data_IF_744083075677
#
_entry.id   IF_744083075677
#
_cell.length_a   1.000
_cell.length_b   1.000
_cell.length_c   1.000
_cell.angle_alpha   90.00
_cell.angle_beta   90.00
_cell.angle_gamma   90.00
#
_symmetry.space_group_name_H-M   'P 1'
#
loop_
_entity.id
_entity.type
_entity.pdbx_description
1 polymer ?
#
# COMPACT_ATOMS: atom_id res chain seq x y z
N UNK A 1 -4.81 9.60 -4.66
CA UNK A 1 -5.18 9.13 -3.32
C UNK A 1 -5.50 7.50 -3.77
N UNK A 2 -4.15 6.36 -3.29
CA UNK A 2 -5.00 5.07 -3.48
C UNK A 2 -5.72 4.68 -2.39
N UNK A 3 -7.13 4.37 -2.79
CA UNK A 3 -8.30 3.91 -1.76
C UNK A 3 -7.96 2.74 -1.60
N UNK A 4 -7.15 1.94 -0.20
CA UNK A 4 -6.77 0.64 -0.11
C UNK A 4 -8.30 -0.04 0.38
N UNK A 5 -9.47 0.68 0.41
CA UNK A 5 -10.76 0.41 1.10
C UNK A 5 -11.69 0.01 -0.41
N UNK A 6 -10.89 0.44 -1.57
CA UNK A 6 -11.95 0.04 -2.62
C UNK A 6 -11.60 -1.04 -3.89
N UNK A 7 -12.25 -1.70 -4.14
CA UNK A 7 -11.78 -2.39 -5.24
C UNK A 7 -11.91 -1.67 -6.94
N UNK A 8 -11.53 -2.13 -8.05
CA UNK A 8 -11.29 -1.25 -9.16
C UNK A 8 -13.21 -0.67 -9.36
N UNK A 9 -12.86 0.53 -10.13
CA UNK A 9 -14.25 0.85 -9.94
C UNK A 9 -15.39 1.58 -9.12
N UNK A 10 -14.31 1.90 -8.41
CA UNK A 10 -15.25 2.03 -7.00
C UNK A 10 -16.09 1.07 -6.30
N UNK A 11 -15.79 -0.01 -6.60
CA UNK A 11 -16.58 -1.17 -5.92
C UNK A 11 -16.23 -1.63 -4.48
N UNK A 12 -17.10 -1.75 -3.40
CA UNK A 12 -16.56 -2.11 -2.19
C UNK A 12 -16.58 -3.49 -1.89
N UNK A 13 -15.83 -3.74 -0.59
CA UNK A 13 -15.59 -5.15 -0.21
C UNK A 13 -16.43 -6.05 -0.19
N UNK A 14 -17.49 -5.21 0.90
CA UNK A 14 -18.69 -5.35 1.55
C UNK A 14 -20.00 -6.52 0.67
N UNK A 15 -19.41 -6.40 -0.57
CA UNK A 15 -20.36 -7.11 -2.01
C UNK A 15 -19.64 -7.81 -2.25
N UNK A 16 -19.76 -9.29 -1.98
CA UNK A 16 -19.46 -10.41 -2.84
C UNK A 16 -19.49 -10.50 -4.38
N UNK A 17 -20.44 -9.85 -4.38
CA UNK A 17 -20.34 -9.75 -6.10
C UNK A 17 -19.44 -9.19 -7.02
N UNK A 18 -19.12 -7.73 -5.71
CA UNK A 18 -17.71 -6.67 -6.60
C UNK A 18 -16.72 -7.81 -6.68
N UNK A 19 -16.08 -8.64 -5.75
CA UNK A 19 -14.98 -9.17 -5.75
C UNK A 19 -14.89 -10.63 -6.37
N UNK A 20 -15.86 -10.95 -7.11
CA UNK A 20 -16.02 -11.82 -7.95
C UNK A 20 -16.09 -11.64 -9.27
N UNK A 21 -16.59 -10.19 -9.58
CA UNK A 21 -16.87 -9.54 -10.86
C UNK A 21 -15.43 -9.16 -11.11
N UNK A 22 -14.67 -8.64 -10.46
CA UNK A 22 -13.39 -8.00 -10.48
C UNK A 22 -12.21 -9.12 -10.85
N UNK A 23 -12.73 -10.65 -9.39
CA UNK A 23 -11.74 -11.52 -9.91
C UNK A 23 -11.64 -11.88 -11.52
N UNK A 24 -12.68 -12.40 -11.95
CA UNK A 24 -13.34 -13.19 -13.20
C UNK A 24 -12.60 -11.83 -14.37
N UNK A 25 -12.56 -10.73 -13.89
CA UNK A 25 -12.56 -9.87 -15.20
C UNK A 25 -10.74 -9.75 -15.46
N UNK A 26 -9.79 -9.92 -14.18
CA UNK A 26 -8.67 -9.53 -14.57
C UNK A 26 -8.04 -10.82 -13.98
N UNK A 27 -8.93 -12.39 -13.81
CA UNK A 27 -8.27 -13.90 -13.85
C UNK A 27 -7.65 -13.55 -12.66
N UNK A 28 -8.02 -13.27 -11.26
CA UNK A 28 -7.33 -12.91 -10.21
C UNK A 28 -7.83 -13.87 -9.49
N UNK A 29 -8.05 -14.95 -9.39
CA UNK A 29 -8.57 -16.23 -8.30
C UNK A 29 -7.85 -15.44 -6.62
N UNK A 30 -6.97 -15.16 -6.29
CA UNK A 30 -6.65 -15.17 -5.61
C UNK A 30 -6.84 -13.37 -4.74
N UNK A 31 -7.78 -13.07 -5.65
CA UNK A 31 -7.85 -11.08 -5.14
C UNK A 31 -8.03 -11.47 -3.65
N UNK A 32 -7.46 -9.73 -3.32
CA UNK A 32 -8.15 -9.55 -1.93
C UNK A 32 -9.31 -9.46 -1.42
N UNK A 33 -10.03 -9.56 -0.29
CA UNK A 33 -11.47 -10.24 0.29
C UNK A 33 -11.14 -8.97 1.22
N UNK A 34 -10.81 -8.56 1.36
CA UNK A 34 -10.81 -6.90 2.30
C UNK A 34 -9.80 -5.71 2.64
N UNK A 35 -10.48 -5.07 2.90
CA UNK A 35 -9.82 -3.83 2.74
C UNK A 35 -8.33 -3.92 3.40
N UNK A 36 -7.25 -3.02 2.73
CA UNK A 36 -5.77 -3.19 2.90
C UNK A 36 -5.93 -2.01 4.39
N UNK A 37 -4.49 -1.82 4.92
CA UNK A 37 -4.33 -1.15 5.87
C UNK A 37 -4.37 0.69 5.13
N UNK A 38 -4.59 1.44 5.94
CA UNK A 38 -4.58 3.13 5.39
C UNK A 38 -3.00 3.26 5.77
N UNK A 39 -2.43 4.95 5.05
CA UNK A 39 -1.39 4.67 5.36
C UNK A 39 -0.21 4.68 6.52
N UNK A 40 -1.05 4.92 7.27
CA UNK A 40 -0.38 5.09 9.09
C UNK A 40 -0.73 3.76 9.75
N UNK A 41 -1.22 3.50 9.86
CA UNK A 41 -1.57 1.40 10.22
C UNK A 41 -0.34 0.71 9.18
N UNK A 42 0.00 1.21 7.60
CA UNK A 42 0.69 0.43 6.56
C UNK A 42 2.14 0.97 7.59
N UNK A 43 2.54 1.66 7.62
CA UNK A 43 4.06 2.20 8.20
C UNK A 43 3.98 1.38 9.81
N UNK A 44 3.52 1.32 10.55
CA UNK A 44 3.35 0.89 11.84
C UNK A 44 3.36 -0.76 11.35
N UNK A 45 2.74 -1.05 10.22
CA UNK A 45 2.82 -2.59 10.10
C UNK A 45 4.14 -2.85 9.38
N UNK A 46 5.20 -2.19 8.95
CA UNK A 46 6.55 -2.17 8.71
C UNK A 46 7.38 -2.20 9.59
N UNK A 47 7.25 -1.07 10.94
CA UNK A 47 8.07 -0.93 11.70
C UNK A 47 7.57 -2.42 12.57
N UNK A 48 6.41 -2.61 12.86
CA UNK A 48 6.52 -4.19 13.29
C UNK A 48 7.30 -5.45 12.85
N UNK A 49 7.63 -5.28 11.34
CA UNK A 49 8.10 -6.38 10.88
C UNK A 49 7.06 -7.29 9.81
N UNK A 50 5.71 -6.75 10.38
CA UNK A 50 4.28 -7.71 9.66
C UNK A 50 4.47 -7.57 7.96
N UNK A 51 4.93 -6.29 7.45
CA UNK A 51 5.32 -6.18 6.06
C UNK A 51 6.39 -5.98 6.90
N UNK A 52 7.35 -6.75 4.89
CA UNK A 52 8.43 -6.90 4.96
C UNK A 52 8.93 -6.63 3.24
N UNK A 53 8.18 -5.96 2.41
CA UNK A 53 8.34 -5.77 1.29
C UNK A 53 7.08 -4.69 1.04
N UNK A 54 7.74 -3.14 0.75
CA UNK A 54 7.02 -1.79 0.46
C UNK A 54 7.41 -1.42 -0.98
N UNK A 55 6.48 -1.22 -1.80
CA UNK A 55 6.98 -0.58 -3.54
C UNK A 55 5.60 0.60 -3.18
N UNK A 56 7.15 1.62 -3.27
CA UNK A 56 6.53 3.21 -3.60
C UNK A 56 6.60 3.53 -5.12
N UNK A 57 5.49 3.94 -5.62
CA UNK A 57 5.15 4.88 -6.79
C UNK A 57 4.98 5.96 -7.03
N UNK A 58 5.63 6.85 -7.75
CA UNK A 58 5.65 8.50 -7.76
C UNK A 58 4.78 9.14 -6.31
N UNK A 59 5.64 9.28 -5.41
CA UNK A 59 5.52 9.78 -4.10
C UNK A 59 6.43 10.01 -3.17
N UNK A 60 6.91 10.26 -2.41
CA UNK A 60 7.67 10.20 -1.46
C UNK A 60 7.31 10.53 0.40
N UNK A 61 6.76 9.63 0.60
CA UNK A 61 5.72 9.53 1.60
C UNK A 61 6.72 9.56 3.26
N UNK A 62 8.29 9.54 2.71
CA UNK A 62 8.65 10.39 4.01
C UNK A 62 9.26 11.86 4.19
N UNK A 63 8.42 12.61 3.28
CA UNK A 63 7.94 14.03 3.29
C UNK A 63 7.24 14.21 3.18
N UNK A 64 5.70 13.82 3.02
CA UNK A 64 4.05 13.81 2.53
C UNK A 64 3.79 13.75 4.03
N UNK A 65 4.20 12.81 4.78
CA UNK A 65 3.47 12.15 6.04
C UNK A 65 3.62 13.07 7.14
N UNK A 66 2.78 13.15 7.85
CA UNK A 66 2.45 13.34 9.15
C UNK A 66 3.66 13.10 10.31
N UNK A 67 4.17 11.54 10.30
CA UNK A 67 4.33 11.42 11.26
C UNK A 67 6.32 10.93 10.00
N UNK A 68 6.79 12.50 9.13
CA UNK A 68 7.91 11.72 8.84
C UNK A 68 9.11 10.92 9.48
N UNK A 69 9.61 11.14 10.41
CA UNK A 69 10.15 10.75 11.18
C UNK A 69 9.78 8.77 11.44
N UNK A 70 8.85 8.91 11.70
CA UNK A 70 8.37 7.69 12.01
C UNK A 70 8.57 6.37 11.00
N UNK A 71 8.10 7.49 9.69
CA UNK A 71 8.08 6.83 8.23
C UNK A 71 9.41 6.84 7.75
N UNK A 72 10.44 7.09 7.89
CA UNK A 72 11.86 7.28 7.79
C UNK A 72 12.86 5.86 8.52
N UNK A 73 12.10 6.02 9.50
CA UNK A 73 12.64 4.54 10.42
C UNK A 73 12.03 3.32 9.83
N UNK A 74 10.47 3.38 9.46
CA UNK A 74 9.92 2.27 8.94
C UNK A 74 10.31 1.35 8.15
N UNK A 75 10.87 2.98 7.27
CA UNK A 75 11.52 2.40 5.87
C UNK A 75 13.35 1.72 5.90
N UNK A 76 13.76 2.70 7.34
CA UNK A 76 15.19 1.86 7.06
C UNK A 76 14.99 0.11 8.02
N UNK A 77 13.88 -0.05 8.57
CA UNK A 77 13.85 -1.30 9.14
C UNK A 77 12.96 -2.19 7.91
N UNK A 78 12.20 -1.75 6.96
CA UNK A 78 11.82 -2.79 5.97
C UNK A 78 12.96 -3.73 5.14
N UNK A 79 12.49 -5.11 5.40
CA UNK A 79 13.59 -6.12 4.65
C UNK A 79 14.28 -5.56 3.10
N UNK A 80 13.00 -5.37 2.72
CA UNK A 80 12.61 -4.89 0.84
C UNK A 80 12.14 -3.70 0.76
N UNK A 81 13.09 -2.46 0.09
CA UNK A 81 11.46 -0.88 -0.42
C UNK A 81 12.35 -1.28 -1.89
N UNK A 82 11.24 -1.04 -2.63
CA UNK A 82 11.25 -0.35 -4.05
C UNK A 82 11.02 1.04 -4.07
N UNK A 83 11.32 1.95 -4.72
CA UNK A 83 11.05 2.81 -5.00
C UNK A 83 11.17 3.50 -6.78
N UNK A 84 10.17 3.53 -7.32
CA UNK A 84 9.61 3.79 -8.40
C UNK A 84 9.29 5.64 -8.74
N UNK A 85 10.19 6.52 -9.11
CA UNK A 85 10.17 7.48 -9.26
C UNK A 85 10.84 7.99 -10.31
N UNK A 86 10.25 9.34 -10.95
CA UNK A 86 10.69 10.16 -12.00
C UNK A 86 11.84 11.06 -12.06
N UNK A 87 11.91 11.36 -10.98
CA UNK A 87 13.17 11.91 -9.83
C UNK A 87 13.62 11.21 -8.68
N UNK A 88 14.71 11.58 -8.75
CA UNK A 88 15.66 11.44 -7.07
C UNK A 88 14.89 11.72 -5.84
N UNK A 89 14.42 10.81 -5.19
CA UNK A 89 13.66 11.65 -3.46
C UNK A 89 14.25 11.23 -2.45
N UNK A 90 13.86 12.24 -1.18
CA UNK A 90 14.25 11.32 -0.16
C UNK A 90 13.92 10.40 0.57
N UNK A 91 13.15 9.09 0.01
CA UNK A 91 12.46 7.50 -0.23
C UNK A 91 14.17 6.93 -0.96
N UNK A 92 14.62 7.33 -1.94
CA UNK A 92 15.89 6.56 -2.25
C UNK A 92 17.02 6.64 -1.27
#
# INVERSE_FOLDING_TARGET
EGLANQLAAHMDFADEANIDRVSRFWKAPDIARRVGLKAVDMFQAVADGRIKALWVMGTNPAVSMPDASRVRAALAKCDFVVVSDVTRTDTT
#
